data_IF_865123122646
#
_entry.id   IF_865123122646
#
_cell.length_a   1.000
_cell.length_b   1.000
_cell.length_c   1.000
_cell.angle_alpha   90.00
_cell.angle_beta   90.00
_cell.angle_gamma   90.00
#
_symmetry.space_group_name_H-M   'P 1'
#
loop_
_entity.id
_entity.type
_entity.pdbx_description
1 polymer ?
#
# COMPACT_ATOMS: atom_id res chain seq x y z
N UNK A 1 -35.11 -9.92 29.94
CA UNK A 1 -34.98 -8.85 29.34
C UNK A 1 -36.43 -8.64 28.20
N UNK A 2 -37.45 -9.34 27.32
CA UNK A 2 -38.27 -9.85 27.04
C UNK A 2 -39.54 -9.72 27.75
N UNK A 3 -39.55 -10.62 28.98
CA UNK A 3 -40.80 -10.35 30.32
C UNK A 3 -40.82 -8.59 30.38
N UNK A 4 -42.18 -8.32 30.19
CA UNK A 4 -42.78 -6.88 30.53
C UNK A 4 -42.78 -6.93 32.42
N UNK A 5 -42.30 -7.83 33.16
CA UNK A 5 -42.77 -8.10 34.19
C UNK A 5 -41.21 -8.06 35.20
N UNK A 6 -40.03 -8.15 34.05
CA UNK A 6 -39.10 -8.19 34.40
C UNK A 6 -38.48 -7.08 35.97
N UNK A 7 -37.58 -6.90 36.61
CA UNK A 7 -37.93 -5.57 37.10
C UNK A 7 -36.36 -5.02 36.81
N UNK A 8 -36.05 -4.69 36.00
CA UNK A 8 -34.92 -4.59 34.92
C UNK A 8 -35.84 -4.39 33.43
N UNK A 9 -36.70 -4.27 32.86
CA UNK A 9 -37.41 -4.44 32.36
C UNK A 9 -37.26 -2.62 31.27
N UNK A 10 -37.87 -1.87 31.80
CA UNK A 10 -37.31 -0.39 31.63
C UNK A 10 -35.71 0.06 31.47
N UNK A 11 -34.63 -0.61 31.56
CA UNK A 11 -33.47 -0.39 30.91
C UNK A 11 -33.28 -1.29 29.23
N UNK A 12 -34.25 -1.68 29.03
CA UNK A 12 -34.85 -2.41 27.82
C UNK A 12 -35.96 -1.72 26.75
N UNK A 13 -36.38 -0.65 26.32
CA UNK A 13 -37.41 -0.25 26.14
C UNK A 13 -37.37 -0.36 24.20
N UNK A 14 -38.48 -0.96 23.62
CA UNK A 14 -38.72 -1.25 22.94
C UNK A 14 -38.44 0.14 21.46
N UNK A 15 -38.63 0.76 22.13
CA UNK A 15 -38.62 2.31 21.45
C UNK A 15 -37.62 3.11 22.01
N UNK A 16 -36.86 3.89 21.54
CA UNK A 16 -36.14 4.58 22.04
C UNK A 16 -35.90 5.85 21.33
N UNK A 17 -35.82 7.20 21.98
CA UNK A 17 -34.90 8.40 21.15
C UNK A 17 -33.91 8.68 20.63
N UNK A 18 -33.76 9.03 19.51
CA UNK A 18 -32.08 9.56 19.28
C UNK A 18 -32.44 11.04 19.15
N UNK A 19 -31.33 11.81 19.85
CA UNK A 19 -30.70 13.42 18.98
C UNK A 19 -29.97 13.78 18.38
N UNK A 20 -30.06 13.96 16.92
CA UNK A 20 -28.74 14.41 15.75
C UNK A 20 -27.91 15.60 16.79
N UNK A 21 -28.82 16.28 17.65
CA UNK A 21 -27.77 17.66 17.76
C UNK A 21 -27.17 18.48 16.88
N UNK A 22 -27.38 18.76 16.06
CA UNK A 22 -27.10 19.20 14.22
C UNK A 22 -25.78 18.05 13.77
N UNK A 23 -25.60 16.94 14.04
CA UNK A 23 -24.87 15.67 13.11
C UNK A 23 -26.60 15.31 12.09
N UNK A 24 -25.12 14.85 11.10
CA UNK A 24 -26.29 14.73 9.94
C UNK A 24 -26.46 13.17 10.20
N UNK A 25 -25.71 12.33 10.50
CA UNK A 25 -25.58 10.74 10.84
C UNK A 25 -26.01 10.47 11.76
N UNK A 26 -27.13 9.10 11.81
CA UNK A 26 -28.12 8.90 12.75
C UNK A 26 -26.97 7.59 13.66
N UNK A 27 -25.97 7.59 13.09
CA UNK A 27 -24.47 6.97 14.27
C UNK A 27 -24.16 8.02 14.75
N UNK A 28 -23.76 8.62 14.48
CA UNK A 28 -23.29 9.85 15.60
C UNK A 28 -24.41 10.47 16.67
N UNK A 29 -25.94 10.25 16.28
CA UNK A 29 -27.26 11.07 17.25
C UNK A 29 -26.95 10.05 18.43
N UNK A 30 -27.04 10.79 19.81
CA UNK A 30 -26.95 10.69 21.41
C UNK A 30 -28.62 9.64 21.38
N UNK A 31 -27.94 8.18 21.60
CA UNK A 31 -29.19 7.41 21.90
C UNK A 31 -29.78 7.71 23.13
N UNK A 32 -30.92 8.11 23.52
CA UNK A 32 -31.61 8.60 24.60
C UNK A 32 -32.29 7.15 25.54
N UNK A 33 -31.29 6.30 26.01
CA UNK A 33 -32.01 5.09 26.78
C UNK A 33 -31.52 5.41 28.82
N UNK A 34 -32.23 4.59 29.24
CA UNK A 34 -31.82 4.74 30.45
C UNK A 34 -30.58 3.98 31.03
N UNK A 35 -29.63 5.05 31.65
CA UNK A 35 -28.77 3.93 32.67
C UNK A 35 -29.21 2.96 33.37
N UNK A 36 -28.62 1.76 33.70
CA UNK A 36 -28.42 0.67 33.97
C UNK A 36 -28.21 1.44 35.44
N UNK A 37 -29.04 0.42 36.89
CA UNK A 37 -28.84 0.31 37.76
C UNK A 37 -27.83 -0.71 38.07
N UNK A 38 -26.94 -1.19 38.84
CA UNK A 38 -26.05 -2.10 38.84
C UNK A 38 -26.22 -3.19 39.69
N UNK A 39 -26.93 -2.68 41.25
CA UNK A 39 -27.49 -3.36 41.93
C UNK A 39 -29.03 -4.33 41.49
N UNK A 40 -29.56 -3.50 40.87
CA UNK A 40 -30.88 -3.62 40.71
C UNK A 40 -30.72 -4.72 39.40
N UNK A 41 -29.46 -4.94 38.38
CA UNK A 41 -29.24 -5.54 37.60
C UNK A 41 -28.63 -7.39 37.89
N UNK A 42 -28.09 -6.83 38.92
CA UNK A 42 -27.47 -8.23 39.30
C UNK A 42 -28.39 -8.85 40.57
N UNK A 43 -28.81 -8.36 41.12
CA UNK A 43 -29.89 -8.82 41.74
C UNK A 43 -31.09 -10.55 40.99
N UNK A 44 -31.16 -9.49 39.64
CA UNK A 44 -32.13 -9.76 38.57
C UNK A 44 -31.90 -11.23 38.20
N UNK A 45 -30.21 -10.67 37.82
CA UNK A 45 -29.75 -11.96 36.98
C UNK A 45 -29.17 -12.94 38.20
N UNK A 46 -29.04 -12.91 39.38
CA UNK A 46 -28.46 -13.79 40.75
C UNK A 46 -29.84 -14.76 40.45
N UNK A 47 -31.13 -14.05 40.64
CA UNK A 47 -32.23 -15.22 40.32
C UNK A 47 -32.25 -16.27 39.70
N UNK A 48 -31.52 -15.96 38.33
CA UNK A 48 -31.50 -17.00 37.11
C UNK A 48 -30.35 -17.87 37.23
N UNK A 49 -29.34 -17.29 37.87
CA UNK A 49 -27.68 -18.03 37.72
C UNK A 49 -27.94 -19.64 37.39
N UNK A 50 -28.80 -19.67 38.62
CA UNK A 50 -28.71 -21.70 38.70
C UNK A 50 -29.34 -22.03 37.52
N UNK A 51 -29.98 -21.38 36.96
CA UNK A 51 -30.48 -22.70 36.16
C UNK A 51 -29.32 -22.10 34.29
N UNK A 52 -28.63 -22.07 34.54
CA UNK A 52 -27.16 -21.83 33.82
C UNK A 52 -26.40 -23.33 33.61
N UNK A 53 -26.79 -23.68 32.31
CA UNK A 53 -25.58 -25.02 32.33
C UNK A 53 -24.60 -24.88 32.53
N UNK A 54 -23.62 -26.16 33.07
CA UNK A 54 -22.13 -26.31 32.81
C UNK A 54 -21.39 -25.75 32.17
N UNK A 55 -22.05 -25.62 30.98
CA UNK A 55 -20.96 -24.98 29.98
C UNK A 55 -21.04 -23.47 30.04
N UNK A 56 -22.16 -23.24 29.64
CA UNK A 56 -22.64 -21.43 29.91
C UNK A 56 -21.74 -20.86 31.47
N UNK A 57 -21.85 -21.69 32.58
CA UNK A 57 -20.88 -21.27 33.23
C UNK A 57 -19.62 -21.20 33.52
N UNK A 58 -19.37 -22.48 32.43
CA UNK A 58 -17.63 -21.92 32.59
C UNK A 58 -17.59 -21.24 31.54
N UNK A 59 -18.40 -20.59 30.84
CA UNK A 59 -17.67 -19.22 30.05
C UNK A 59 -17.89 -18.35 30.45
N UNK A 60 -18.84 -18.15 31.66
CA UNK A 60 -18.78 -16.90 32.01
C UNK A 60 -18.20 -16.61 33.61
N UNK A 61 -16.84 -17.77 33.36
CA UNK A 61 -15.77 -17.58 34.32
C UNK A 61 -14.85 -16.61 33.69
N UNK A 62 -14.09 -16.21 34.21
CA UNK A 62 -12.96 -15.52 34.00
C UNK A 62 -11.76 -16.26 33.35
N UNK A 63 -11.34 -15.49 31.91
CA UNK A 63 -10.56 -16.48 31.21
C UNK A 63 -9.26 -16.62 31.59
N UNK A 64 -8.02 -17.22 31.08
CA UNK A 64 -6.35 -17.04 31.17
C UNK A 64 -5.91 -16.35 30.39
N UNK A 65 -4.85 -15.93 30.23
CA UNK A 65 -3.84 -15.47 29.72
C UNK A 65 -2.94 -16.15 29.29
N UNK A 66 -2.62 -16.51 27.98
CA UNK A 66 -1.95 -17.48 27.08
C UNK A 66 -0.78 -17.29 26.88
N UNK A 67 0.40 -17.69 26.60
CA UNK A 67 1.88 -16.91 26.40
C UNK A 67 2.08 -18.20 25.30
N UNK A 68 2.34 -17.95 23.95
CA UNK A 68 2.55 -19.14 23.09
C UNK A 68 4.31 -19.14 22.79
N UNK A 69 5.15 -20.29 22.95
CA UNK A 69 6.23 -19.95 22.50
C UNK A 69 6.87 -20.74 21.47
N UNK A 70 7.53 -20.84 20.51
CA UNK A 70 8.11 -21.19 19.56
C UNK A 70 9.22 -22.30 20.15
N UNK A 71 9.30 -23.10 20.16
CA UNK A 71 10.33 -24.34 20.25
C UNK A 71 10.32 -25.08 19.32
N UNK A 72 11.66 -25.30 18.53
CA UNK A 72 12.34 -25.60 16.99
C UNK A 72 12.28 -27.07 16.63
N UNK A 73 11.76 -27.71 18.07
CA UNK A 73 11.75 -29.15 18.45
C UNK A 73 10.85 -29.75 19.93
N UNK A 74 9.75 -30.43 19.35
CA UNK A 74 8.21 -30.71 20.08
C UNK A 74 7.50 -29.81 20.31
N UNK A 75 6.00 -30.05 20.73
CA UNK A 75 4.99 -29.84 21.06
C UNK A 75 5.12 -28.45 21.12
N UNK A 76 4.53 -27.41 20.73
CA UNK A 76 4.07 -25.65 20.89
C UNK A 76 3.74 -26.02 22.28
N UNK A 77 4.42 -25.31 23.50
CA UNK A 77 4.34 -25.28 24.89
C UNK A 77 3.53 -24.03 25.28
N UNK A 78 1.89 -23.88 25.02
CA UNK A 78 0.87 -23.50 25.78
C UNK A 78 1.28 -23.15 27.17
N UNK A 79 1.66 -22.15 27.84
CA UNK A 79 1.65 -21.79 29.12
C UNK A 79 0.96 -20.82 29.69
N UNK A 80 0.19 -20.83 30.91
CA UNK A 80 -0.65 -19.96 31.20
C UNK A 80 0.09 -18.68 31.70
N UNK A 81 -0.24 -17.65 31.95
CA UNK A 81 0.17 -16.17 32.73
C UNK A 81 -0.80 -15.71 33.47
N UNK A 82 -0.37 -15.25 35.15
CA UNK A 82 -1.21 -15.05 35.84
C UNK A 82 -1.84 -13.55 35.16
N UNK A 83 -2.94 -13.38 35.57
CA UNK A 83 -3.78 -11.93 35.46
C UNK A 83 -3.44 -10.81 35.37
N UNK A 84 -2.51 -11.08 36.54
CA UNK A 84 -1.38 -9.88 37.30
C UNK A 84 0.30 -9.84 36.95
N UNK A 85 0.29 -10.57 35.78
CA UNK A 85 1.59 -10.80 35.63
C UNK A 85 2.37 -9.57 35.13
N UNK A 86 1.47 -8.36 34.76
CA UNK A 86 1.86 -7.04 33.85
C UNK A 86 2.01 -6.09 34.92
N UNK A 87 1.53 -6.49 36.08
CA UNK A 87 0.70 -5.11 37.11
C UNK A 87 1.99 -4.41 37.83
N UNK A 88 2.49 -3.09 37.22
CA UNK A 88 3.41 -2.28 37.21
C UNK A 88 2.83 -1.53 38.62
N UNK A 89 3.64 -1.47 39.60
CA UNK A 89 3.45 -0.15 40.48
C UNK A 89 3.21 1.24 39.95
N UNK A 90 2.28 1.82 39.69
CA UNK A 90 1.85 3.12 39.18
C UNK A 90 2.96 4.32 39.74
N UNK A 91 4.03 4.14 40.56
CA UNK A 91 5.13 4.97 41.23
C UNK A 91 6.47 4.31 39.92
N UNK A 92 6.34 3.56 39.39
CA UNK A 92 7.35 2.32 37.68
C UNK A 92 7.13 3.04 36.81
N UNK A 93 5.61 3.33 36.71
CA UNK A 93 5.42 3.78 35.80
C UNK A 93 6.30 5.26 35.04
N UNK A 94 6.78 5.32 33.76
CA UNK A 94 7.39 6.64 33.37
C UNK A 94 6.46 7.51 32.67
N UNK A 95 5.83 8.84 33.04
CA UNK A 95 5.09 9.35 31.86
C UNK A 95 5.81 10.35 31.36
N UNK A 96 5.76 9.87 29.91
CA UNK A 96 6.16 11.03 28.35
C UNK A 96 7.46 10.01 28.21
N UNK A 97 8.88 10.49 28.00
CA UNK A 97 9.94 10.27 27.44
C UNK A 97 10.66 9.78 28.00
N UNK A 98 10.86 7.92 28.17
CA UNK A 98 11.69 6.91 28.66
C UNK A 98 13.41 7.42 29.02
N UNK A 99 13.76 7.73 29.75
CA UNK A 99 15.49 8.02 29.33
C UNK A 99 15.99 6.88 28.81
N UNK A 100 16.94 7.90 27.81
CA UNK A 100 18.14 6.97 26.83
C UNK A 100 16.99 6.74 25.70
N UNK A 101 15.83 7.67 25.42
CA UNK A 101 15.57 7.79 24.04
C UNK A 101 15.91 8.76 23.08
N UNK A 102 16.65 8.22 21.98
CA UNK A 102 17.41 8.75 20.90
C UNK A 102 16.81 9.60 20.04
N UNK A 103 16.11 10.51 20.61
CA UNK A 103 15.45 11.96 19.34
C UNK A 103 16.03 12.18 18.48
N UNK A 104 17.54 12.20 18.06
CA UNK A 104 18.09 12.85 17.18
C UNK A 104 18.81 11.85 15.83
N UNK A 105 18.73 10.68 16.45
CA UNK A 105 19.15 9.32 15.73
C UNK A 105 18.18 8.85 14.82
N UNK A 106 18.19 9.00 13.76
CA UNK A 106 17.38 8.63 12.89
C UNK A 106 17.35 6.95 12.72
N UNK A 107 16.09 6.07 12.61
CA UNK A 107 15.90 5.00 13.04
C UNK A 107 14.67 4.82 11.86
N UNK A 108 15.26 4.12 10.73
CA UNK A 108 14.79 3.28 9.35
C UNK A 108 13.62 2.96 9.71
N UNK A 109 12.13 4.00 8.50
CA UNK A 109 11.31 3.96 9.15
C UNK A 109 10.68 4.55 9.45
N UNK A 110 11.24 6.07 10.69
CA UNK A 110 10.81 6.63 11.62
C UNK A 110 10.83 8.03 10.49
N UNK A 111 9.76 8.88 10.29
CA UNK A 111 9.93 9.97 10.00
C UNK A 111 10.03 11.21 10.79
N UNK A 112 10.97 11.80 9.99
CA UNK A 112 11.64 13.03 10.93
C UNK A 112 12.48 13.86 10.35
N UNK A 113 11.93 15.74 10.75
CA UNK A 113 12.12 16.78 10.28
C UNK A 113 13.27 17.48 10.56
N UNK A 114 13.94 16.74 11.57
CA UNK A 114 15.39 17.59 12.33
C UNK A 114 16.71 17.89 10.89
N UNK A 115 16.38 17.07 10.01
CA UNK A 115 17.93 16.74 9.26
C UNK A 115 18.30 17.99 8.65
N UNK A 116 17.17 18.29 8.14
CA UNK A 116 17.04 19.77 7.62
C UNK A 116 16.71 21.12 7.97
N UNK A 117 17.18 22.29 8.01
CA UNK A 117 16.76 23.65 7.66
C UNK A 117 16.36 23.51 7.57
N UNK A 118 14.47 24.25 8.30
CA UNK A 118 13.29 24.37 7.71
C UNK A 118 12.59 25.74 8.51
N UNK A 119 11.51 26.35 7.91
CA UNK A 119 10.66 27.51 8.83
C UNK A 119 9.06 26.62 8.22
N UNK A 120 8.27 26.69 9.56
CA UNK A 120 7.04 26.21 9.34
C UNK A 120 5.99 27.32 9.40
N UNK A 121 5.21 28.08 8.66
CA UNK A 121 3.85 28.97 8.69
C UNK A 121 2.75 28.53 8.84
N UNK A 122 1.29 28.83 9.43
CA UNK A 122 0.49 28.09 9.28
C UNK A 122 -0.42 28.69 8.00
N UNK A 123 -0.29 28.22 6.98
CA UNK A 123 -1.14 28.98 5.65
C UNK A 123 -2.25 28.27 5.51
N UNK A 124 -3.65 28.89 4.82
CA UNK A 124 -4.47 28.23 4.48
C UNK A 124 -3.85 27.43 3.00
N UNK A 125 -3.28 26.98 2.83
CA UNK A 125 -2.51 26.13 1.24
C UNK A 125 -3.63 25.48 1.11
N UNK A 126 -4.87 25.53 0.35
CA UNK A 126 -5.48 24.30 -0.50
C UNK A 126 -4.36 23.75 -1.23
N UNK A 127 -4.19 22.46 -0.90
CA UNK A 127 -2.70 22.16 -1.47
C UNK A 127 -3.16 22.37 -3.07
N UNK A 128 -1.82 22.74 -3.14
CA UNK A 128 -1.53 23.99 -4.88
C UNK A 128 -2.89 25.20 -4.74
N UNK A 129 -2.06 26.29 -4.64
CA UNK A 129 -0.97 27.05 -6.10
C UNK A 129 -1.07 28.76 -4.94
N UNK A 130 0.72 28.73 -5.53
CA UNK A 130 1.36 29.96 -6.32
C UNK A 130 1.66 30.90 -5.16
N UNK A 131 3.02 31.87 -4.83
CA UNK A 131 4.39 31.97 -6.10
C UNK A 131 5.36 32.85 -5.41
N UNK A 132 6.24 33.32 -5.22
CA UNK A 132 7.15 34.24 -5.34
C UNK A 132 8.34 33.51 -5.11
N UNK A 133 9.63 34.03 -5.89
CA UNK A 133 11.11 33.85 -5.89
C UNK A 133 11.93 34.16 -5.08
N UNK A 134 12.70 33.63 -4.25
CA UNK A 134 14.15 33.80 -3.49
C UNK A 134 14.97 34.00 -4.09
N UNK A 135 15.94 34.41 -3.76
CA UNK A 135 17.29 35.26 -4.50
C UNK A 135 18.34 34.62 -3.34
N UNK A 136 19.28 33.54 -3.06
CA UNK A 136 20.02 33.40 -2.95
C UNK A 136 21.49 33.19 -3.59
N UNK A 137 22.79 33.61 -3.16
CA UNK A 137 23.63 32.51 -4.09
C UNK A 137 24.15 31.38 -4.72
N UNK A 138 23.78 30.97 -5.69
CA UNK A 138 24.65 29.28 -6.28
C UNK A 138 26.23 29.26 -5.69
N UNK A 139 26.62 27.90 -5.09
CA UNK A 139 27.49 27.61 -4.63
C UNK A 139 28.07 26.89 -6.35
N UNK A 140 28.99 26.65 -6.96
CA UNK A 140 29.90 25.73 -7.89
C UNK A 140 29.34 24.52 -7.79
N UNK A 141 29.02 24.25 -9.06
CA UNK A 141 27.96 22.68 -9.52
C UNK A 141 29.03 21.79 -9.52
N UNK A 142 29.70 22.19 -10.43
CA UNK A 142 30.95 21.05 -10.35
C UNK A 142 31.42 20.37 -8.99
N UNK A 143 32.19 21.17 -8.60
CA UNK A 143 32.58 21.06 -7.25
C UNK A 143 31.67 19.92 -6.35
N UNK A 144 30.46 20.30 -6.33
CA UNK A 144 29.15 19.76 -5.95
C UNK A 144 28.48 17.92 -6.39
N UNK A 145 28.92 18.17 -8.05
CA UNK A 145 28.49 17.05 -8.52
C UNK A 145 30.09 16.14 -8.08
N UNK A 146 30.90 16.22 -8.06
CA UNK A 146 32.33 15.62 -7.72
C UNK A 146 31.85 15.10 -6.33
N UNK A 147 31.91 16.11 -5.21
CA UNK A 147 31.81 15.80 -3.79
C UNK A 147 30.68 14.86 -3.25
N UNK A 148 29.30 14.99 -4.41
CA UNK A 148 28.15 13.78 -4.06
C UNK A 148 27.74 12.54 -5.22
N UNK A 149 28.45 12.37 -6.54
CA UNK A 149 28.23 11.42 -6.78
C UNK A 149 29.08 10.12 -6.50
N UNK A 150 28.68 8.89 -6.41
CA UNK A 150 29.34 7.81 -5.78
C UNK A 150 29.21 7.92 -4.23
N UNK A 151 28.49 9.23 -3.37
CA UNK A 151 28.28 9.17 -1.99
C UNK A 151 26.84 8.53 -1.49
N UNK A 152 26.52 7.91 -0.69
CA UNK A 152 25.66 7.48 0.14
C UNK A 152 24.70 8.92 0.35
N UNK A 153 22.84 9.08 0.56
CA UNK A 153 22.44 9.84 0.69
C UNK A 153 20.97 9.35 1.54
N UNK A 154 20.28 10.04 1.75
CA UNK A 154 19.24 9.74 2.51
C UNK A 154 18.13 10.67 1.09
N UNK A 155 17.23 10.42 0.77
CA UNK A 155 16.01 11.26 -0.25
C UNK A 155 14.59 10.49 0.64
N UNK A 156 13.80 10.90 -0.30
CA UNK A 156 12.11 10.96 0.48
C UNK A 156 12.09 11.51 1.93
N UNK A 157 12.17 13.14 2.05
CA UNK A 157 12.38 13.99 3.21
C UNK A 157 11.22 14.02 3.85
N UNK A 158 9.93 13.93 4.64
CA UNK A 158 10.19 13.45 6.20
C UNK A 158 11.09 12.40 6.25
N UNK A 159 10.47 11.30 5.24
CA UNK A 159 10.57 9.49 5.76
C UNK A 159 11.65 8.91 4.81
N UNK A 160 12.88 9.39 6.18
CA UNK A 160 14.43 9.27 4.79
C UNK A 160 14.37 7.91 4.55
N UNK A 161 15.07 7.94 3.16
CA UNK A 161 15.37 6.34 2.51
C UNK A 161 16.98 6.51 1.79
N UNK A 162 17.50 5.52 2.63
CA UNK A 162 19.03 5.75 1.75
C UNK A 162 18.71 5.41 0.20
N UNK A 163 20.15 6.09 -0.73
CA UNK A 163 20.06 6.46 -1.52
C UNK A 163 21.85 6.38 -2.34
N UNK A 164 22.08 5.86 -3.41
CA UNK A 164 23.39 6.00 -3.60
C UNK A 164 23.44 6.79 -4.74
N UNK A 165 23.97 8.22 -4.97
CA UNK A 165 23.65 9.59 -6.19
C UNK A 165 24.74 8.87 -7.28
N UNK A 166 24.00 8.79 -8.42
CA UNK A 166 24.19 7.90 -9.79
C UNK A 166 24.57 9.35 -10.86
N UNK A 167 23.55 10.18 -10.83
CA UNK A 167 23.85 11.40 -11.88
C UNK A 167 23.56 12.47 -11.32
N UNK A 168 24.00 13.77 -11.89
CA UNK A 168 23.44 15.52 -11.77
C UNK A 168 22.95 16.15 -12.92
N UNK A 169 21.77 16.33 -12.71
CA UNK A 169 21.38 17.75 -13.57
C UNK A 169 21.39 19.43 -13.84
N UNK A 170 22.19 20.00 -13.82
CA UNK A 170 21.93 21.51 -13.78
C UNK A 170 22.59 22.19 -14.25
N UNK A 171 22.20 23.44 -14.69
CA UNK A 171 22.67 24.46 -15.37
C UNK A 171 22.92 23.91 -17.21
N UNK A 172 22.24 23.29 -17.12
CA UNK A 172 21.87 23.00 -18.66
C UNK A 172 23.08 21.42 -19.00
N UNK A 173 23.68 21.38 -17.76
CA UNK A 173 25.23 20.35 -18.37
C UNK A 173 24.30 18.83 -17.51
N UNK A 174 24.22 17.35 -17.80
CA UNK A 174 24.11 16.43 -17.42
C UNK A 174 25.97 15.98 -16.71
N UNK A 175 25.68 15.68 -15.15
CA UNK A 175 27.21 15.40 -14.57
C UNK A 175 27.39 14.02 -14.16
N UNK A 176 28.23 13.17 -15.00
CA UNK A 176 28.19 11.56 -14.09
C UNK A 176 29.74 11.29 -14.13
N UNK A 177 29.72 10.33 -13.28
CA UNK A 177 31.45 9.65 -13.20
C UNK A 177 31.40 8.91 -14.72
N UNK A 178 32.63 8.20 -14.91
CA UNK A 178 33.51 7.47 -15.78
C UNK A 178 33.50 5.72 -14.72
N UNK A 179 33.76 4.78 -15.21
CA UNK A 179 34.31 4.24 -14.66
C UNK A 179 35.95 4.38 -14.27
N UNK A 180 36.47 5.50 -14.74
CA UNK A 180 37.95 5.69 -14.18
C UNK A 180 37.72 6.92 -12.73
N UNK A 181 36.33 6.99 -11.98
CA UNK A 181 35.77 8.03 -10.67
C UNK A 181 36.37 9.46 -11.29
N UNK A 182 36.31 9.43 -12.79
CA UNK A 182 36.29 11.20 -12.60
C UNK A 182 34.91 11.86 -13.66
N UNK A 183 34.45 12.67 -13.17
CA UNK A 183 33.60 13.37 -13.08
C UNK A 183 33.55 14.31 -14.48
N UNK A 184 32.24 13.71 -15.65
CA UNK A 184 32.44 14.55 -16.66
C UNK A 184 31.12 15.14 -16.41
N UNK A 185 31.21 16.32 -17.18
CA UNK A 185 30.18 17.49 -17.86
C UNK A 185 29.58 17.27 -18.95
N UNK A 186 28.47 16.85 -19.81
CA UNK A 186 28.05 17.10 -20.65
C UNK A 186 26.84 17.77 -20.97
N UNK A 187 26.92 18.73 -22.21
CA UNK A 187 25.60 19.41 -22.94
C UNK A 187 24.77 19.01 -22.76
N UNK A 188 23.05 19.02 -22.38
CA UNK A 188 22.32 18.92 -22.44
C UNK A 188 21.47 19.08 -23.67
N UNK A 189 21.00 18.26 -24.71
CA UNK A 189 20.58 18.63 -25.72
C UNK A 189 18.93 19.85 -25.10
N UNK A 190 18.53 19.78 -26.42
CA UNK A 190 17.35 20.39 -26.75
C UNK A 190 15.91 19.77 -25.85
N UNK A 191 16.00 19.02 -26.15
CA UNK A 191 14.91 17.64 -25.43
C UNK A 191 15.23 17.54 -24.13
N UNK A 192 16.36 17.08 -23.44
CA UNK A 192 16.37 16.84 -22.68
C UNK A 192 16.33 17.82 -21.52
N UNK A 193 16.57 19.16 -22.24
CA UNK A 193 16.28 20.53 -21.33
C UNK A 193 14.85 20.67 -20.98
N UNK A 194 13.81 20.10 -21.69
CA UNK A 194 12.60 20.44 -21.47
C UNK A 194 12.09 19.05 -20.55
N UNK A 195 12.95 18.18 -21.01
CA UNK A 195 12.85 16.98 -20.09
C UNK A 195 12.88 17.26 -18.67
N UNK A 196 14.36 17.81 -18.47
CA UNK A 196 14.49 18.14 -16.97
C UNK A 196 13.61 19.68 -16.42
N UNK A 197 12.97 20.74 -17.29
CA UNK A 197 12.16 21.27 -16.84
C UNK A 197 11.14 21.11 -16.03
N UNK A 198 10.07 19.66 -17.01
CA UNK A 198 9.23 18.75 -16.83
C UNK A 198 9.15 18.35 -15.63
N UNK A 199 10.76 17.81 -15.54
CA UNK A 199 11.13 16.72 -14.23
C UNK A 199 10.73 17.86 -12.55
N UNK A 200 11.96 18.89 -12.85
CA UNK A 200 11.69 19.81 -12.07
C UNK A 200 10.58 20.21 -11.52
N UNK A 201 9.62 21.01 -12.38
CA UNK A 201 8.11 20.99 -12.10
C UNK A 201 7.43 19.94 -11.31
N UNK A 202 7.17 18.46 -12.13
CA UNK A 202 6.61 17.51 -11.46
C UNK A 202 7.08 16.92 -9.96
N UNK A 203 8.59 17.09 -9.62
CA UNK A 203 9.37 17.02 -8.52
C UNK A 203 8.84 18.41 -7.24
N UNK A 204 8.51 19.35 -7.64
CA UNK A 204 8.28 20.60 -6.72
C UNK A 204 6.66 20.12 -6.39
N UNK A 205 5.62 20.19 -7.52
CA UNK A 205 4.89 19.67 -7.62
C UNK A 205 4.30 18.76 -6.55
N UNK A 206 4.89 17.46 -6.85
CA UNK A 206 4.21 16.67 -5.76
C UNK A 206 5.09 16.74 -4.51
N UNK A 207 5.90 17.65 -4.05
CA UNK A 207 6.53 17.94 -2.57
C UNK A 207 5.32 18.42 -2.44
N UNK A 208 4.68 19.72 -3.10
CA UNK A 208 3.82 20.83 -2.44
C UNK A 208 2.38 19.86 -2.61
N UNK A 209 2.23 19.43 -3.32
CA UNK A 209 0.39 18.58 -3.14
C UNK A 209 0.85 17.10 -2.29
N UNK A 210 1.26 16.71 -2.05
CA UNK A 210 1.43 16.12 -1.32
C UNK A 210 2.05 16.10 -0.22
N UNK A 211 2.68 17.01 0.47
CA UNK A 211 3.56 16.96 1.48
C UNK A 211 3.50 17.91 1.77
N UNK A 212 2.93 19.35 1.47
CA UNK A 212 3.10 20.69 1.77
C UNK A 212 4.48 21.13 1.93
N UNK A 213 5.33 20.60 0.85
CA UNK A 213 6.90 20.90 1.06
C UNK A 213 6.97 21.95 0.18
N UNK A 214 7.54 23.38 0.57
CA UNK A 214 7.91 24.64 -0.69
C UNK A 214 9.33 24.45 -0.66
N UNK A 215 9.52 23.95 -1.62
CA UNK A 215 10.87 23.91 -2.01
C UNK A 215 11.47 24.79 -3.56
N UNK A 216 11.55 26.05 -2.64
CA UNK A 216 11.88 27.40 -3.25
C UNK A 216 12.73 27.47 -4.28
N UNK A 217 13.78 27.28 -4.12
CA UNK A 217 14.82 27.34 -5.04
C UNK A 217 16.07 26.07 -5.39
N UNK A 218 15.17 25.14 -6.25
CA UNK A 218 15.88 23.70 -6.56
C UNK A 218 16.00 23.77 -8.30
N UNK A 219 16.90 24.27 -8.68
CA UNK A 219 17.28 24.58 -10.27
C UNK A 219 17.73 22.99 -10.80
N UNK A 220 18.32 21.98 -9.55
CA UNK A 220 19.15 20.88 -9.62
C UNK A 220 18.78 19.69 -9.82
N UNK A 221 18.64 18.80 -10.62
CA UNK A 221 17.80 17.42 -10.49
C UNK A 221 19.01 16.23 -10.17
N UNK A 222 18.84 15.40 -8.85
CA UNK A 222 19.91 14.52 -8.49
C UNK A 222 19.12 12.84 -9.03
N UNK A 223 19.72 12.60 -9.64
CA UNK A 223 19.16 10.74 -9.74
C UNK A 223 19.79 10.13 -9.06
N UNK A 224 19.51 9.41 -8.17
CA UNK A 224 19.48 8.56 -7.19
C UNK A 224 18.67 7.24 -7.20
N UNK A 225 19.91 6.29 -6.95
CA UNK A 225 19.49 4.69 -7.00
C UNK A 225 19.30 4.45 -5.69
N UNK A 226 17.87 4.00 -5.75
CA UNK A 226 17.27 3.24 -4.02
C UNK A 226 18.11 2.12 -3.38
N UNK A 227 18.44 2.24 -1.98
CA UNK A 227 18.79 0.81 -1.34
C UNK A 227 17.19 -0.10 -1.93
N UNK A 228 18.28 -1.19 -2.25
CA UNK A 228 17.30 -2.34 -2.45
C UNK A 228 17.20 -3.50 -1.25
N UNK A 229 18.36 -3.62 -0.79
CA UNK A 229 18.94 -4.30 0.41
C UNK A 229 20.07 -4.71 0.77
N UNK A 230 20.53 -5.92 1.16
CA UNK A 230 22.12 -6.66 1.34
C UNK A 230 22.26 -7.51 0.35
N UNK A 231 22.77 -8.08 -0.46
CA UNK A 231 23.37 -9.04 -1.26
C UNK A 231 24.67 -9.67 -0.40
N UNK A 232 25.26 -10.60 -0.07
CA UNK A 232 26.16 -11.48 0.19
C UNK A 232 26.88 -12.37 -0.98
N UNK A 233 28.33 -12.05 -1.53
CA UNK A 233 29.12 -12.22 -2.48
C UNK A 233 29.98 -13.28 -1.73
N UNK A 234 30.34 -14.56 -2.32
CA UNK A 234 30.96 -15.69 -2.11
C UNK A 234 32.65 -14.86 -2.08
N UNK A 235 33.56 -14.56 -0.86
CA UNK A 235 35.28 -14.81 -1.47
C UNK A 235 35.75 -15.52 -0.38
N UNK A 236 36.58 -16.20 -0.80
CA UNK A 236 37.50 -17.26 -0.29
C UNK A 236 36.43 -18.17 0.77
N UNK A 237 35.29 -18.80 0.89
CA UNK A 237 34.75 -18.95 1.50
C UNK A 237 33.66 -18.80 2.55
N UNK A 238 34.20 -17.25 2.16
CA UNK A 238 33.20 -16.63 3.79
C UNK A 238 32.17 -15.39 2.56
N UNK A 239 31.03 -15.10 3.22
CA UNK A 239 29.66 -14.52 2.54
C UNK A 239 29.98 -13.44 2.76
N UNK A 240 30.40 -12.30 2.33
CA UNK A 240 30.98 -10.58 2.60
C UNK A 240 29.36 -9.89 2.09
N UNK A 241 28.90 -9.19 3.22
CA UNK A 241 27.34 -8.28 2.47
C UNK A 241 28.26 -6.71 2.14
N UNK A 242 27.31 -7.02 1.03
CA UNK A 242 27.51 -5.87 0.15
C UNK A 242 26.35 -4.76 0.45
N UNK A 243 26.13 -3.79 0.13
CA UNK A 243 24.75 -2.67 0.08
C UNK A 243 24.21 -2.73 -1.61
N UNK A 244 23.64 -3.79 -2.06
CA UNK A 244 22.61 -3.67 -2.97
C UNK A 244 21.58 -2.39 -3.28
N UNK A 245 21.97 -1.33 -4.55
CA UNK A 245 21.42 -0.66 -5.10
C UNK A 245 20.42 -1.03 -6.15
N UNK A 246 19.30 -0.06 -6.62
CA UNK A 246 18.51 -0.01 -7.66
C UNK A 246 19.29 -0.07 -9.45
N UNK A 247 19.11 -1.31 -9.98
CA UNK A 247 19.33 -0.29 -11.23
C UNK A 247 19.81 0.95 -12.06
N UNK A 248 20.90 1.52 -12.84
CA UNK A 248 21.19 2.89 -13.04
C UNK A 248 19.31 2.98 -13.98
N UNK A 249 19.00 2.35 -14.45
CA UNK A 249 17.78 2.63 -15.78
C UNK A 249 16.49 2.75 -14.29
N UNK A 250 16.60 2.79 -13.29
CA UNK A 250 15.16 2.97 -12.43
C UNK A 250 15.83 4.04 -11.52
N UNK A 251 16.94 4.92 -11.10
CA UNK A 251 17.33 5.94 -10.58
C UNK A 251 16.54 7.10 -10.75
N UNK A 252 15.93 7.49 -9.42
CA UNK A 252 14.86 8.11 -8.69
C UNK A 252 15.29 10.24 -9.10
N UNK A 253 14.65 11.07 -10.00
CA UNK A 253 15.04 11.64 -9.71
C UNK A 253 14.73 12.66 -8.08
N UNK A 254 15.65 13.31 -8.00
CA UNK A 254 14.97 14.28 -6.49
C UNK A 254 15.71 15.83 -6.31
N UNK A 255 15.08 16.41 -5.57
CA UNK A 255 15.67 17.68 -5.99
C UNK A 255 16.82 18.16 -4.84
N UNK A 256 17.89 18.59 -5.06
CA UNK A 256 19.31 18.50 -4.40
C UNK A 256 18.95 19.22 -3.28
N UNK A 257 17.61 20.39 -2.55
CA UNK A 257 17.82 20.82 -1.30
C UNK A 257 17.40 19.97 -0.74
N UNK A 258 16.67 18.29 -0.94
CA UNK A 258 15.69 17.31 -0.55
C UNK A 258 16.61 16.10 -0.09
N UNK A 259 18.10 16.15 -0.50
CA UNK A 259 19.01 15.79 0.14
C UNK A 259 19.62 15.61 1.37
N UNK A 260 19.59 14.40 2.20
CA UNK A 260 20.65 14.81 3.74
C UNK A 260 21.67 13.80 3.37
N UNK A 261 22.72 14.29 3.99
CA UNK A 261 23.80 13.68 3.91
C UNK A 261 24.01 13.46 5.34
N UNK A 262 25.13 12.56 5.81
CA UNK A 262 25.48 12.23 7.34
C UNK A 262 24.40 11.65 8.02
N UNK A 263 23.54 11.05 7.79
CA UNK A 263 22.57 10.61 8.82
C UNK A 263 23.15 9.97 10.16
N UNK A 264 23.23 9.51 10.98
CA UNK A 264 23.64 8.54 11.91
C UNK A 264 22.39 7.56 11.79
N UNK A 265 22.54 6.73 11.21
CA UNK A 265 21.85 5.34 11.44
C UNK A 265 21.82 4.13 12.30
N UNK A 266 20.88 3.98 12.94
CA UNK A 266 20.57 2.42 14.38
C UNK A 266 20.13 1.87 13.23
N UNK A 267 21.32 1.29 12.05
CA UNK A 267 21.21 0.34 11.81
C UNK A 267 21.11 -1.27 12.68
N UNK A 268 20.02 -1.63 13.01
CA UNK A 268 20.17 -2.61 13.85
C UNK A 268 20.78 -3.89 14.12
N UNK A 269 20.98 -4.29 12.79
CA UNK A 269 22.15 -5.80 12.34
C UNK A 269 23.08 -5.03 11.62
N UNK A 270 24.26 -5.04 12.55
CA UNK A 270 25.44 -5.07 11.96
C UNK A 270 25.37 -6.06 10.77
N UNK A 271 26.17 -5.90 10.09
CA UNK A 271 26.50 -6.56 8.82
C UNK A 271 27.94 -7.33 9.12
N UNK A 272 28.06 -8.41 9.25
CA UNK A 272 29.33 -8.95 9.55
C UNK A 272 29.50 -10.24 7.97
N UNK A 273 30.74 -10.83 8.60
CA UNK A 273 31.44 -11.61 7.47
C UNK A 273 30.92 -12.75 8.35
N UNK A 274 29.87 -13.74 7.40
CA UNK A 274 29.58 -15.31 7.35
C UNK A 274 29.91 -16.31 6.84
N UNK A 275 30.69 -17.22 7.49
CA UNK A 275 31.37 -18.40 6.69
C UNK A 275 30.42 -19.10 6.32
N UNK A 276 30.82 -19.56 5.11
CA UNK A 276 29.72 -20.61 4.06
C UNK A 276 28.83 -21.29 5.16
N UNK A 277 29.88 -22.42 6.00
CA UNK A 277 29.12 -23.21 6.66
C UNK A 277 28.41 -22.87 8.02
N UNK A 278 28.38 -21.49 8.10
CA UNK A 278 27.31 -21.34 9.34
C UNK A 278 26.13 -20.61 8.05
N UNK A 279 25.87 -20.32 7.07
CA UNK A 279 25.15 -19.61 6.97
C UNK A 279 24.65 -20.55 5.79
N UNK A 280 24.82 -22.10 5.43
CA UNK A 280 24.37 -23.04 5.06
C UNK A 280 24.85 -24.53 5.95
N UNK A 281 24.35 -24.48 6.77
CA UNK A 281 24.15 -25.84 8.43
C UNK A 281 24.18 -27.12 7.22
N UNK A 282 24.58 -28.61 8.01
CA UNK A 282 23.91 -29.46 7.39
C UNK A 282 22.58 -29.46 7.83
N UNK A 283 21.95 -30.57 6.55
CA UNK A 283 20.30 -30.63 6.19
C UNK A 283 19.38 -29.14 6.08
N UNK A 284 19.68 -28.27 6.26
CA UNK A 284 19.09 -26.53 5.78
C UNK A 284 18.80 -27.31 4.87
N UNK A 285 17.25 -26.29 4.23
CA UNK A 285 16.45 -25.81 3.33
C UNK A 285 17.12 -25.11 2.41
N UNK A 286 17.29 -25.08 1.44
CA UNK A 286 17.82 -24.00 0.38
C UNK A 286 16.97 -24.27 -1.18
N UNK A 287 17.11 -23.62 -1.75
CA UNK A 287 16.39 -23.54 -2.99
C UNK A 287 17.87 -24.02 -4.15
N UNK A 288 18.18 -24.21 -4.94
CA UNK A 288 18.79 -24.17 -5.92
C UNK A 288 18.73 -23.40 -7.03
N UNK A 289 19.73 -22.17 -7.26
CA UNK A 289 19.39 -21.29 -8.14
C UNK A 289 20.18 -20.74 -9.46
N UNK A 290 21.20 -22.14 -9.60
CA UNK A 290 21.47 -22.02 -10.59
C UNK A 290 21.07 -22.32 -12.45
N UNK A 291 21.14 -21.24 -13.15
CA UNK A 291 20.18 -21.19 -14.26
C UNK A 291 20.42 -21.90 -14.98
N UNK A 292 21.37 -22.67 -15.01
CA UNK A 292 22.23 -23.43 -15.81
C UNK A 292 21.51 -25.06 -15.96
N UNK A 293 21.36 -24.84 -14.61
CA UNK A 293 21.02 -26.63 -14.12
C UNK A 293 19.47 -27.27 -14.30
N UNK A 294 18.76 -28.64 -14.42
CA UNK A 294 17.86 -28.48 -14.78
C UNK A 294 17.03 -28.82 -13.37
N UNK A 295 17.66 -28.33 -11.87
CA UNK A 295 16.83 -28.30 -10.68
C UNK A 295 16.76 -27.11 -10.39
N UNK A 296 17.12 -25.40 -11.43
CA UNK A 296 16.60 -23.99 -10.99
C UNK A 296 15.07 -24.40 -10.27
N UNK A 297 15.20 -23.73 -9.48
CA UNK A 297 14.06 -23.41 -8.23
C UNK A 297 13.57 -24.52 -7.84
N UNK A 298 14.27 -25.68 -7.62
CA UNK A 298 14.00 -27.07 -6.67
C UNK A 298 13.94 -26.50 -5.43
N UNK A 299 13.45 -26.85 -4.39
CA UNK A 299 13.83 -27.19 -2.79
C UNK A 299 15.27 -28.44 -2.84
N UNK A 300 16.10 -27.99 -1.75
CA UNK A 300 17.51 -28.89 -1.84
C UNK A 300 17.19 -28.92 -0.18
N UNK A 301 18.64 -29.70 0.18
CA UNK A 301 18.80 -30.08 1.50
C UNK A 301 20.41 -29.84 1.17
N UNK A 302 21.14 -29.53 2.40
CA UNK A 302 22.66 -29.05 2.23
C UNK A 302 23.27 -30.15 3.00
N UNK A 303 24.16 -31.17 2.29
CA UNK A 303 24.72 -32.51 2.59
C UNK A 303 25.80 -32.20 3.08
N UNK A 304 26.61 -31.17 2.66
CA UNK A 304 28.11 -30.74 2.89
C UNK A 304 28.22 -29.27 2.48
N UNK A 305 29.39 -28.46 3.72
CA UNK A 305 30.01 -27.37 2.64
C UNK A 305 31.62 -27.79 2.51
N UNK A 306 32.26 -27.94 1.40
CA UNK A 306 33.39 -28.00 1.01
C UNK A 306 34.09 -26.51 1.72
N UNK A 307 35.69 -27.33 2.01
CA UNK A 307 36.43 -25.95 2.58
C UNK A 307 37.05 -24.43 1.32
N UNK A 308 36.67 -25.12 -0.02
CA UNK A 308 36.90 -23.86 -0.66
C UNK A 308 35.46 -23.16 -0.82
N UNK A 309 34.41 -23.40 0.08
CA UNK A 309 33.02 -22.67 0.16
C UNK A 309 31.90 -23.39 -0.95
N UNK A 310 32.30 -23.98 -1.25
CA UNK A 310 31.29 -25.20 -2.26
C UNK A 310 30.27 -25.73 -1.55
N UNK A 311 28.99 -25.55 -1.77
CA UNK A 311 27.97 -26.55 -1.02
C UNK A 311 27.38 -27.79 -1.89
N UNK A 312 27.37 -28.68 -1.08
CA UNK A 312 26.68 -30.06 -1.93
C UNK A 312 25.24 -30.05 -1.64
N UNK A 313 24.26 -29.93 -2.12
CA UNK A 313 23.03 -30.45 -2.12
C UNK A 313 22.36 -32.02 -2.68
N UNK A 314 21.48 -31.81 -2.26
CA UNK A 314 20.29 -32.95 -2.78
C UNK A 314 19.37 -32.45 -2.87
N UNK A 315 18.92 -32.77 -3.66
CA UNK A 315 17.80 -31.80 -4.82
C UNK A 315 16.88 -32.83 -4.91
N UNK A 316 15.74 -32.46 -4.34
CA UNK A 316 14.71 -33.46 -4.99
C UNK A 316 13.70 -32.68 -6.19
N UNK A 317 14.02 -33.07 -7.57
CA UNK A 317 13.79 -32.83 -8.74
C UNK A 317 12.03 -33.61 -9.18
N UNK A 318 11.14 -32.95 -9.77
CA UNK A 318 10.06 -33.32 -9.59
C UNK A 318 9.27 -33.09 -11.18
N UNK A 319 9.01 -34.15 -11.83
CA UNK A 319 8.54 -34.17 -13.18
C UNK A 319 7.49 -33.18 -13.70
N UNK A 320 8.56 -31.79 -14.55
CA UNK A 320 7.62 -30.46 -14.86
C UNK A 320 6.16 -31.04 -15.63
N UNK A 321 5.25 -30.51 -15.75
CA UNK A 321 3.74 -30.66 -16.49
C UNK A 321 4.81 -29.74 -17.86
N UNK A 322 4.17 -30.40 -18.94
CA UNK A 322 4.48 -30.39 -20.31
C UNK A 322 3.37 -29.05 -20.93
N UNK A 323 3.57 -28.33 -21.09
CA UNK A 323 2.42 -26.71 -21.28
C UNK A 323 2.33 -26.61 -22.82
N UNK A 324 3.04 -26.81 -23.45
CA UNK A 324 3.36 -26.89 -24.64
C UNK A 324 2.32 -26.63 -25.73
N UNK A 325 1.18 -27.52 -25.41
CA UNK A 325 -0.06 -27.91 -26.57
C UNK A 325 -0.80 -26.42 -25.90
N UNK A 326 -0.94 -26.59 -24.71
CA UNK A 326 -1.66 -25.11 -24.36
C UNK A 326 -1.17 -23.81 -24.76
N UNK A 327 0.29 -23.82 -24.85
CA UNK A 327 0.68 -22.24 -25.42
C UNK A 327 0.46 -22.59 -26.79
N UNK A 328 0.55 -23.80 -27.74
CA UNK A 328 0.18 -23.63 -29.42
C UNK A 328 -1.03 -23.43 -29.36
N UNK A 329 -2.02 -23.56 -28.30
CA UNK A 329 -3.52 -23.01 -28.58
C UNK A 329 -3.83 -22.22 -28.39
N UNK A 330 -2.99 -21.14 -27.26
CA UNK A 330 -3.27 -20.00 -26.77
C UNK A 330 -3.82 -19.39 -27.17
N UNK A 331 -3.35 -19.07 -28.48
CA UNK A 331 -4.25 -17.70 -29.48
C UNK A 331 -6.30 -18.29 -29.53
N UNK A 332 -6.35 -19.87 -29.95
CA UNK A 332 -7.38 -20.20 -30.32
C UNK A 332 -8.34 -20.31 -28.66
N UNK A 333 -7.23 -20.46 -27.98
CA UNK A 333 -7.93 -20.11 -26.31
C UNK A 333 -8.39 -18.93 -25.57
N UNK A 334 -7.39 -18.27 -26.15
CA UNK A 334 -7.61 -16.70 -25.76
C UNK A 334 -9.17 -16.14 -25.95
N UNK A 335 -9.42 -15.08 -25.29
CA UNK A 335 -10.70 -14.28 -25.15
C UNK A 335 -10.23 -13.38 -26.47
N UNK A 336 -11.06 -13.17 -27.47
CA UNK A 336 -11.08 -11.86 -28.62
C UNK A 336 -11.93 -10.96 -28.09
N UNK A 337 -10.90 -10.25 -27.83
CA UNK A 337 -11.27 -8.32 -27.23
C UNK A 337 -11.85 -7.61 -28.39
N UNK A 338 -12.14 -6.60 -28.24
CA UNK A 338 -13.07 -5.55 -29.57
C UNK A 338 -13.08 -4.62 -28.61
N UNK A 339 -13.03 -3.36 -29.58
CA UNK A 339 -13.31 -2.14 -28.83
C UNK A 339 -14.37 -1.63 -28.46
N UNK A 340 -14.74 -0.18 -28.04
CA UNK A 340 -15.97 0.07 -27.47
C UNK A 340 -16.77 0.48 -28.70
N UNK A 341 -16.36 0.39 -30.13
CA UNK A 341 -17.12 1.24 -31.42
C UNK A 341 -17.95 -0.65 -32.27
N UNK A 342 -16.66 -1.12 -32.04
CA UNK A 342 -17.43 -2.78 -32.28
C UNK A 342 -18.08 -3.67 -31.57
N UNK A 343 -17.95 -3.48 -30.33
CA UNK A 343 -18.99 -4.03 -29.89
C UNK A 343 -20.45 -3.17 -29.31
N UNK A 344 -20.29 -2.12 -29.81
CA UNK A 344 -21.68 -1.58 -29.97
C UNK A 344 -22.05 -1.67 -31.02
N UNK A 345 -21.41 -1.87 -32.22
CA UNK A 345 -21.91 -2.26 -33.74
C UNK A 345 -22.61 -3.61 -33.35
N UNK A 346 -21.62 -4.46 -33.00
CA UNK A 346 -22.52 -5.99 -32.75
C UNK A 346 -23.83 -6.19 -31.55
N UNK A 347 -24.24 -5.20 -30.56
CA UNK A 347 -24.77 -5.15 -29.72
C UNK A 347 -25.95 -4.46 -30.52
N UNK A 348 -25.73 -3.26 -32.04
CA UNK A 348 -26.59 -2.46 -32.00
C UNK A 348 -27.30 -1.31 -31.43
N UNK A 349 -25.80 -0.94 -30.62
CA UNK A 349 -26.23 0.28 -29.21
C UNK A 349 -24.85 1.31 -29.65
N UNK A 350 -25.38 2.58 -29.23
CA UNK A 350 -23.78 3.53 -29.52
C UNK A 350 -22.95 3.43 -28.08
N UNK A 351 -21.88 3.68 -28.66
CA UNK A 351 -20.26 3.45 -27.77
C UNK A 351 -20.92 4.00 -26.37
N UNK A 352 -21.54 5.19 -26.47
CA UNK A 352 -21.21 6.06 -25.26
C UNK A 352 -22.67 5.39 -24.42
N UNK A 353 -23.25 4.51 -24.74
CA UNK A 353 -24.13 3.74 -24.00
C UNK A 353 -23.86 2.51 -23.82
N UNK A 354 -23.17 2.37 -24.51
CA UNK A 354 -22.19 0.74 -24.37
C UNK A 354 -21.60 0.81 -23.15
N UNK A 355 -20.99 1.90 -22.96
CA UNK A 355 -19.89 2.51 -21.53
C UNK A 355 -20.35 3.02 -20.52
N UNK A 356 -21.37 3.58 -20.54
CA UNK A 356 -22.65 3.51 -19.12
C UNK A 356 -22.80 2.34 -18.73
N UNK A 357 -23.98 1.65 -19.72
CA UNK A 357 -24.35 0.37 -18.71
C UNK A 357 -23.29 -0.77 -18.72
N UNK A 358 -22.27 -1.21 -19.35
CA UNK A 358 -21.20 -1.62 -18.41
C UNK A 358 -20.75 -1.04 -17.08
N UNK A 359 -21.13 0.42 -17.12
CA UNK A 359 -20.10 0.79 -15.79
C UNK A 359 -21.33 0.78 -14.73
N UNK A 360 -21.34 2.02 -13.56
CA UNK A 360 -21.81 1.97 -12.91
C UNK A 360 -23.11 3.06 -13.29
N UNK A 361 -24.59 2.72 -12.85
CA UNK A 361 -25.68 3.58 -13.12
C UNK A 361 -26.70 3.66 -11.78
N UNK A 362 -26.71 4.61 -11.37
CA UNK A 362 -28.01 4.46 -10.27
C UNK A 362 -28.87 5.42 -10.09
N UNK A 363 -30.03 4.69 -10.15
CA UNK A 363 -31.45 4.95 -10.37
C UNK A 363 -31.87 5.71 -8.57
N UNK A 364 -32.09 6.60 -8.68
CA UNK A 364 -32.58 6.94 -7.46
C UNK A 364 -33.96 6.75 -7.67
N UNK A 365 -34.70 6.30 -6.43
CA UNK A 365 -35.86 6.00 -6.26
C UNK A 365 -36.54 7.25 -5.45
N UNK A 366 -37.13 7.97 -6.08
CA UNK A 366 -38.13 9.23 -5.27
C UNK A 366 -39.24 8.61 -4.95
N UNK A 367 -39.21 8.11 -3.61
CA UNK A 367 -40.49 7.50 -3.20
C UNK A 367 -41.78 8.89 -2.47
N UNK A 368 -42.68 9.21 -3.30
CA UNK A 368 -43.44 10.50 -2.78
C UNK A 368 -43.75 9.94 -1.26
N UNK A 369 -43.04 10.42 -0.01
CA UNK A 369 -43.48 10.90 1.06
C UNK A 369 -43.44 11.31 1.91
N UNK A 370 -44.78 11.92 2.95
CA UNK A 370 -44.71 13.38 3.04
C UNK A 370 -43.90 14.26 3.65
N UNK A 371 -43.95 15.37 3.29
CA UNK A 371 -42.75 15.96 3.65
C UNK A 371 -41.84 16.36 5.05
N UNK A 372 -42.05 15.58 6.11
CA UNK A 372 -41.35 15.59 7.06
C UNK A 372 -39.98 13.97 7.04
N UNK A 373 -40.00 12.72 6.08
CA UNK A 373 -39.03 12.01 5.73
C UNK A 373 -37.81 12.23 4.60
N UNK A 374 -38.61 13.08 3.73
CA UNK A 374 -37.67 13.28 2.82
C UNK A 374 -35.79 13.01 2.58
N UNK A 375 -35.38 13.45 3.78
CA UNK A 375 -34.04 13.06 4.14
C UNK A 375 -33.62 12.18 4.44
N UNK A 376 -34.49 11.05 4.30
CA UNK A 376 -34.10 9.87 4.91
C UNK A 376 -33.59 9.09 3.40
N UNK A 377 -32.20 8.77 3.69
CA UNK A 377 -31.52 7.66 2.05
C UNK A 377 -32.11 7.99 1.17
N UNK A 378 -32.16 8.53 0.08
CA UNK A 378 -32.34 8.58 -1.04
C UNK A 378 -31.65 6.86 -1.32
N UNK A 379 -32.85 6.21 -2.05
CA UNK A 379 -32.50 4.20 -2.33
C UNK A 379 -31.91 4.65 -3.53
N UNK A 380 -30.35 4.22 -3.74
CA UNK A 380 -29.71 4.32 -4.76
C UNK A 380 -29.32 3.06 -5.47
N UNK A 381 -30.15 2.31 -6.23
CA UNK A 381 -29.99 0.71 -7.08
C UNK A 381 -29.35 1.16 -7.79
N UNK A 382 -27.92 0.21 -8.12
CA UNK A 382 -27.23 0.33 -9.22
C UNK A 382 -27.76 -0.59 -10.11
N UNK A 383 -28.35 0.06 -11.85
CA UNK A 383 -28.71 -0.92 -12.76
C UNK A 383 -27.97 -0.98 -13.45
N UNK A 384 -26.09 -0.46 -13.39
CA UNK A 384 -25.43 -1.01 -14.89
C UNK A 384 -24.66 -2.39 -14.19
N UNK A 385 -24.37 -3.18 -15.31
CA UNK A 385 -23.38 -4.16 -15.09
C UNK A 385 -22.23 -3.75 -14.55
N UNK A 386 -21.85 -3.46 -13.74
CA UNK A 386 -20.57 -2.78 -13.30
C UNK A 386 -19.51 -3.61 -13.62
N UNK A 387 -19.22 -4.00 -14.84
CA UNK A 387 -18.18 -4.71 -15.92
C UNK A 387 -16.89 -4.02 -15.53
N UNK A 388 -17.17 -2.41 -15.84
CA UNK A 388 -16.60 -1.24 -15.87
C UNK A 388 -15.85 -0.36 -14.44
N UNK A 389 -14.94 -0.25 -13.83
CA UNK A 389 -14.88 0.60 -13.04
C UNK A 389 -14.01 1.49 -13.12
N UNK A 390 -14.13 3.04 -14.01
CA UNK A 390 -13.18 3.80 -14.26
C UNK A 390 -12.62 4.87 -13.44
N UNK A 391 -13.15 4.87 -12.21
CA UNK A 391 -12.84 5.98 -11.08
C UNK A 391 -12.27 4.97 -10.19
N UNK A 392 -12.15 3.65 -10.00
CA UNK A 392 -11.79 2.77 -9.27
C UNK A 392 -10.52 2.24 -9.84
N UNK A 393 -10.14 2.15 -11.73
CA UNK A 393 -9.36 1.81 -11.75
C UNK A 393 -9.65 0.00 -12.42
N UNK A 394 -10.78 -0.27 -11.93
CA UNK A 394 -10.86 -2.04 -12.00
C UNK A 394 -11.61 -2.36 -13.08
N UNK A 395 -11.67 -3.85 -13.34
CA UNK A 395 -12.54 -4.36 -14.32
C UNK A 395 -12.45 -5.99 -14.02
N UNK A 396 -13.81 -6.38 -14.88
CA UNK A 396 -14.14 -7.42 -14.57
C UNK A 396 -13.50 -8.51 -15.81
N UNK A 397 -12.85 -9.81 -14.73
CA UNK A 397 -12.14 -10.81 -15.50
C UNK A 397 -13.07 -11.18 -16.79
N UNK A 398 -12.19 -11.58 -17.88
CA UNK A 398 -12.99 -12.20 -19.00
C UNK A 398 -14.11 -11.36 -19.67
N UNK A 399 -14.70 -10.56 -19.08
CA UNK A 399 -15.65 -9.54 -19.71
C UNK A 399 -14.85 -8.09 -20.38
N UNK A 400 -14.78 -7.15 -19.17
CA UNK A 400 -13.76 -5.78 -19.86
C UNK A 400 -12.63 -5.86 -19.25
N UNK A 401 -11.12 -5.03 -20.04
CA UNK A 401 -10.31 -5.05 -20.48
C UNK A 401 -9.51 -3.52 -20.38
N UNK A 402 -8.62 -3.03 -19.72
CA UNK A 402 -8.31 -1.76 -20.09
C UNK A 402 -6.79 -1.64 -20.17
N UNK A 403 -6.49 -1.26 -21.32
CA UNK A 403 -5.32 -1.01 -21.89
C UNK A 403 -4.51 0.45 -21.33
N UNK A 404 -3.10 0.37 -21.31
CA UNK A 404 -2.40 1.05 -20.75
C UNK A 404 -2.70 2.86 -21.01
N UNK A 405 -2.67 2.75 -22.68
CA UNK A 405 -3.24 4.15 -23.09
C UNK A 405 -4.32 4.95 -22.61
N UNK A 406 -5.47 3.75 -21.54
CA UNK A 406 -6.77 4.27 -20.99
C UNK A 406 -7.74 3.80 -22.12
N UNK A 407 -7.66 3.14 -22.64
CA UNK A 407 -8.75 2.92 -24.16
C UNK A 407 -9.65 1.61 -23.35
N UNK A 408 -10.87 0.80 -23.34
CA UNK A 408 -11.06 0.04 -23.06
C UNK A 408 -11.94 -1.03 -24.04
N UNK A 409 -11.42 -2.20 -23.89
CA UNK A 409 -11.72 -3.29 -24.57
C UNK A 409 -13.03 -4.38 -23.96
N UNK A 410 -13.54 -5.21 -24.56
CA UNK A 410 -14.69 -6.02 -24.59
C UNK A 410 -14.57 -7.19 -25.34
N UNK A 411 -14.85 -8.18 -24.78
CA UNK A 411 -14.74 -9.57 -24.74
C UNK A 411 -16.38 -10.33 -25.55
N UNK A 412 -15.98 -11.52 -26.14
CA UNK A 412 -17.22 -12.07 -26.96
C UNK A 412 -18.00 -11.87 -25.48
N UNK A 413 -17.90 -12.47 -24.32
CA UNK A 413 -18.89 -12.89 -23.03
C UNK A 413 -19.35 -11.39 -23.02
N UNK A 414 -18.65 -10.25 -22.75
CA UNK A 414 -19.60 -9.14 -22.62
C UNK A 414 -20.40 -8.72 -23.34
N UNK A 415 -20.37 -9.02 -25.04
CA UNK A 415 -21.42 -9.16 -25.88
C UNK A 415 -22.67 -9.80 -25.66
N UNK A 416 -22.26 -11.26 -25.15
CA UNK A 416 -23.41 -12.14 -25.16
C UNK A 416 -23.97 -11.73 -23.90
N UNK A 417 -23.21 -11.37 -22.83
CA UNK A 417 -24.12 -10.41 -21.54
C UNK A 417 -24.73 -9.37 -21.87
N UNK A 418 -24.37 -8.25 -22.43
CA UNK A 418 -25.21 -7.72 -22.77
C UNK A 418 -26.40 -7.62 -23.82
N UNK A 419 -26.50 -8.91 -24.99
CA UNK A 419 -27.58 -8.73 -25.38
C UNK A 419 -28.68 -10.05 -24.66
N UNK A 420 -28.48 -10.36 -23.49
CA UNK A 420 -28.82 -11.30 -22.64
C UNK A 420 -29.76 -9.95 -21.88
N UNK A 421 -29.35 -8.91 -21.50
CA UNK A 421 -29.48 -7.73 -20.62
C UNK A 421 -30.61 -7.14 -21.27
N UNK A 422 -30.18 -7.18 -22.72
CA UNK A 422 -31.56 -6.05 -23.50
C UNK A 422 -32.55 -7.06 -24.12
N UNK A 423 -32.34 -8.30 -23.99
CA UNK A 423 -33.29 -9.68 -24.18
C UNK A 423 -34.56 -8.56 -23.25
N UNK A 424 -33.76 -9.01 -21.64
CA UNK A 424 -34.96 -9.19 -20.64
C UNK A 424 -35.23 -7.54 -20.09
N UNK A 425 -34.83 -6.58 -20.86
CA UNK A 425 -34.86 -4.99 -20.43
C UNK A 425 -35.27 -3.86 -21.29
N UNK A 426 -35.87 -4.52 -22.21
CA UNK A 426 -35.88 -3.79 -23.73
C UNK A 426 -37.06 -2.26 -23.53
N UNK A 427 -37.51 -2.21 -22.63
CA UNK A 427 -38.52 -0.99 -22.56
C UNK A 427 -37.03 -0.22 -21.64
N UNK A 428 -36.60 -0.23 -20.46
CA UNK A 428 -35.54 -0.01 -20.12
C UNK A 428 -33.99 0.80 -20.76
N UNK A 429 -34.09 0.38 -21.93
CA UNK A 429 -32.83 0.87 -22.98
C UNK A 429 -33.42 1.54 -23.63
N UNK A 430 -35.00 1.56 -24.53
CA UNK A 430 -35.49 2.53 -24.81
C UNK A 430 -35.80 3.53 -23.91
N UNK A 431 -35.81 3.53 -22.82
CA UNK A 431 -36.09 5.14 -22.15
C UNK A 431 -34.48 5.38 -21.91
N UNK A 432 -33.43 4.45 -21.92
CA UNK A 432 -32.07 5.61 -21.88
C UNK A 432 -32.07 6.16 -23.01
N UNK A 433 -32.26 5.82 -24.02
CA UNK A 433 -32.12 6.20 -25.47
C UNK A 433 -32.50 7.69 -25.83
N UNK A 434 -34.03 7.59 -25.06
CA UNK A 434 -34.63 8.75 -25.26
C UNK A 434 -34.19 10.37 -24.52
N UNK A 435 -33.88 9.80 -23.30
CA UNK A 435 -33.85 11.13 -22.21
C UNK A 435 -32.16 11.39 -22.39
N UNK A 436 -31.29 10.24 -23.11
CA UNK A 436 -30.06 10.82 -23.21
C UNK A 436 -29.37 11.58 -23.96
N UNK A 437 -29.89 11.95 -25.25
CA UNK A 437 -30.03 12.78 -25.86
C UNK A 437 -30.41 14.42 -25.36
N UNK A 438 -30.77 14.67 -24.44
CA UNK A 438 -30.72 15.81 -23.95
C UNK A 438 -30.14 16.18 -22.50
N UNK A 439 -28.93 15.87 -22.22
CA UNK A 439 -28.07 15.78 -21.26
C UNK A 439 -26.81 16.18 -21.46
N UNK A 440 -26.52 17.42 -21.77
CA UNK A 440 -25.38 18.18 -22.05
C UNK A 440 -23.91 17.31 -21.45
#
# INVERSE_FOLDING_TARGET
MCNKESPIADFYPTDFRTDLNGKKNDWEAVVLIPFIDEARLLSAVQSKMNLLTPEENARNSIGEILLFNFKAKGEHVRSTLAVDAFHLNPQQVIWGLLPNVKLDVFFPGFPTMKHLPHSGELKQVNVKVFQQESKRPSMDILDLARDFIGKEVCIDWPILKMGLVDSFWAEGNKYTSQDSGEVTAVALDAEEQEVMKSMLYAQKERMLSRYAIDVKNANTIVFVRRYVGVTYFVEQGVLRPQKQWAGPQVAAPVLLPLLVTNVNVDGGVSLRDIPVSEAYPKHSKVFAMLPSWEGFGYPALVDMVDPEGRVRLTVSIWPSVDLSTVRSDYDALSLQWMNSFDAGRKIGVDGRLLSRITGTVFLIIERNASDEEASRTQEKINIGLSLKLSKRNQEVADYTRRLENGYWQYSMLCVQLLNSYRNKCVEQLNFSSDKFTSLP
#
